data_IF_736549089319
#
_entry.id   IF_736549089319
#
_cell.length_a   1.000
_cell.length_b   1.000
_cell.length_c   1.000
_cell.angle_alpha   90.00
_cell.angle_beta   90.00
_cell.angle_gamma   90.00
#
_symmetry.space_group_name_H-M   'P 1'
#
loop_
_entity.id
_entity.type
_entity.pdbx_description
1 polymer ?
#
# COMPACT_ATOMS: atom_id res chain seq x y z
N UNK A 1 -27.88 12.98 28.99
CA UNK A 1 -25.87 13.04 28.68
C UNK A 1 -26.00 11.46 29.91
N UNK A 2 -25.09 11.02 28.87
CA UNK A 2 -24.42 9.57 29.55
C UNK A 2 -23.13 8.97 28.78
N UNK A 3 -22.33 8.81 28.73
CA UNK A 3 -21.28 8.23 28.49
C UNK A 3 -20.96 6.66 27.45
N UNK A 4 -21.21 6.60 26.73
CA UNK A 4 -19.70 5.62 26.94
C UNK A 4 -18.24 5.72 26.94
N UNK A 5 -18.19 4.92 27.64
CA UNK A 5 -16.14 4.70 28.15
C UNK A 5 -15.42 3.68 27.29
N UNK A 6 -14.77 3.94 26.57
CA UNK A 6 -13.62 3.00 26.17
C UNK A 6 -12.84 2.89 26.96
N UNK A 7 -12.40 1.82 27.65
CA UNK A 7 -11.17 1.98 29.09
C UNK A 7 -10.06 1.29 28.08
N UNK A 8 -8.77 1.95 28.00
CA UNK A 8 -7.72 1.51 27.33
C UNK A 8 -6.99 0.53 28.61
N UNK A 9 -6.66 -0.48 28.55
CA UNK A 9 -5.78 -1.27 29.49
C UNK A 9 -4.47 -1.47 28.90
N UNK A 10 -3.73 -0.51 29.93
CA UNK A 10 -2.39 -0.50 30.02
C UNK A 10 -1.68 -2.14 30.09
N UNK A 11 -1.41 -2.56 28.75
CA UNK A 11 -0.02 -3.11 28.85
C UNK A 11 1.30 -2.89 28.02
N UNK A 12 2.21 -1.98 28.63
CA UNK A 12 3.36 -1.62 28.06
C UNK A 12 4.32 -2.67 27.54
N UNK A 13 4.21 -3.03 26.47
CA UNK A 13 4.95 -3.79 25.91
C UNK A 13 5.84 -2.81 24.67
N UNK A 14 6.99 -2.48 24.80
CA UNK A 14 7.42 -1.40 24.70
C UNK A 14 8.42 -1.81 23.12
N UNK A 15 7.24 -1.62 22.04
CA UNK A 15 7.40 -1.61 20.57
C UNK A 15 8.32 -0.79 19.88
N UNK A 16 8.98 -0.99 20.06
CA UNK A 16 10.16 0.49 20.12
C UNK A 16 10.11 1.34 19.04
N UNK A 17 9.67 3.06 19.17
CA UNK A 17 9.89 3.48 17.93
C UNK A 17 10.62 4.13 17.17
N UNK A 18 10.85 3.23 15.73
CA UNK A 18 11.90 3.95 15.11
C UNK A 18 12.12 4.99 14.51
N UNK A 19 12.72 6.29 15.92
CA UNK A 19 12.63 7.37 15.67
C UNK A 19 14.10 7.26 14.47
N UNK A 20 13.78 8.08 13.55
CA UNK A 20 14.80 8.27 12.21
C UNK A 20 15.88 8.93 12.79
N UNK A 21 16.89 8.03 13.43
CA UNK A 21 18.28 8.65 13.36
C UNK A 21 19.19 9.26 12.63
N UNK A 22 18.92 9.79 11.79
CA UNK A 22 19.48 10.85 10.59
C UNK A 22 20.22 11.42 11.34
N UNK A 23 21.29 10.75 12.03
CA UNK A 23 22.40 11.86 13.21
C UNK A 23 23.30 12.44 12.29
N UNK A 24 23.04 13.49 11.38
CA UNK A 24 24.08 14.86 10.61
C UNK A 24 25.20 14.37 11.79
N UNK A 25 26.46 14.20 10.65
CA UNK A 25 27.64 14.20 11.50
C UNK A 25 28.21 15.18 11.81
N UNK A 26 27.95 15.84 13.29
CA UNK A 26 28.39 16.69 14.15
C UNK A 26 30.36 16.92 14.27
N UNK A 27 30.70 17.95 13.87
CA UNK A 27 31.95 18.12 14.30
C UNK A 27 32.82 17.45 15.63
N UNK A 28 31.86 16.91 16.27
CA UNK A 28 32.29 15.71 17.20
C UNK A 28 32.40 14.53 16.84
N UNK A 29 31.90 13.92 15.85
CA UNK A 29 32.06 12.45 14.95
C UNK A 29 33.74 12.62 15.27
N UNK A 30 34.08 11.36 15.57
CA UNK A 30 35.46 10.97 15.57
C UNK A 30 35.73 10.75 13.27
N UNK A 31 36.89 11.02 12.97
CA UNK A 31 37.14 11.16 11.75
C UNK A 31 37.00 9.51 11.38
N UNK A 32 36.56 9.09 10.52
CA UNK A 32 36.22 7.52 9.92
C UNK A 32 37.65 7.33 9.72
N UNK A 33 38.73 6.45 10.71
CA UNK A 33 39.82 6.35 11.06
C UNK A 33 39.68 5.44 10.06
N UNK A 34 40.61 5.19 8.83
CA UNK A 34 41.20 4.40 7.26
C UNK A 34 42.22 3.53 8.14
N UNK A 35 41.82 2.04 7.67
CA UNK A 35 42.97 1.43 8.33
C UNK A 35 44.32 1.80 7.69
N UNK A 36 45.55 1.76 8.26
CA UNK A 36 46.87 2.36 8.58
C UNK A 36 47.48 1.00 7.13
N UNK A 37 46.82 0.21 7.55
CA UNK A 37 47.22 -0.84 6.47
C UNK A 37 46.67 -0.97 5.36
N UNK A 38 47.29 -1.32 4.01
CA UNK A 38 47.08 -1.16 2.87
C UNK A 38 46.09 -2.95 2.89
N UNK A 39 45.03 -3.21 1.99
CA UNK A 39 44.38 -4.56 1.50
C UNK A 39 45.22 -5.79 1.42
N UNK A 40 45.13 -6.89 2.19
CA UNK A 40 46.23 -8.09 1.91
C UNK A 40 46.05 -8.44 0.60
N UNK A 41 47.28 -8.70 -0.14
CA UNK A 41 47.17 -9.76 -1.18
C UNK A 41 46.41 -10.76 -0.89
N UNK A 42 46.32 -11.78 -2.53
CA UNK A 42 45.79 -12.99 -2.38
C UNK A 42 46.74 -14.10 -1.66
N UNK A 43 48.35 -13.95 -1.55
CA UNK A 43 49.03 -14.93 -0.83
C UNK A 43 49.20 -14.76 0.57
N UNK A 44 49.17 -12.95 1.02
CA UNK A 44 48.76 -12.97 2.24
C UNK A 44 47.37 -13.25 3.26
N UNK A 45 46.16 -13.28 2.34
CA UNK A 45 45.31 -13.58 2.74
C UNK A 45 45.39 -15.56 2.90
N UNK A 46 45.29 -16.02 2.01
CA UNK A 46 45.47 -17.09 2.03
C UNK A 46 45.93 -17.97 3.28
N UNK A 47 47.20 -17.07 3.59
CA UNK A 47 48.39 -17.44 4.42
C UNK A 47 47.26 -17.38 6.02
N UNK A 48 47.08 -15.93 5.74
CA UNK A 48 46.18 -15.20 7.29
C UNK A 48 44.68 -16.23 7.30
N UNK A 49 44.38 -16.63 6.34
CA UNK A 49 43.20 -17.90 6.36
C UNK A 49 43.17 -19.05 6.98
N UNK A 50 44.17 -19.53 6.32
CA UNK A 50 45.01 -21.37 6.72
C UNK A 50 45.37 -20.93 8.19
N UNK A 51 45.94 -20.09 8.99
CA UNK A 51 46.24 -20.13 9.93
C UNK A 51 45.22 -19.75 11.32
N UNK A 52 43.92 -19.18 10.72
CA UNK A 52 42.54 -19.06 11.61
C UNK A 52 41.84 -20.38 11.18
N UNK A 53 42.39 -21.36 10.69
CA UNK A 53 41.59 -22.45 10.31
C UNK A 53 41.99 -23.59 11.13
N UNK A 54 43.54 -23.27 11.00
CA UNK A 54 44.13 -24.09 11.86
C UNK A 54 44.25 -23.84 13.40
N UNK A 55 44.54 -22.39 13.78
CA UNK A 55 43.96 -22.02 15.41
C UNK A 55 42.12 -22.43 16.12
N UNK A 56 42.02 -22.74 15.13
CA UNK A 56 40.48 -23.81 15.38
C UNK A 56 39.32 -23.03 15.96
N UNK A 57 38.42 -23.66 16.98
CA UNK A 57 37.39 -22.76 17.19
C UNK A 57 37.74 -21.48 18.71
N UNK A 58 39.09 -21.73 19.30
CA UNK A 58 39.34 -20.44 20.29
C UNK A 58 40.14 -19.62 19.03
N UNK A 59 40.63 -19.97 18.12
CA UNK A 59 40.79 -18.77 17.19
C UNK A 59 42.45 -17.87 17.32
N UNK A 60 42.71 -16.78 16.67
CA UNK A 60 43.48 -15.57 16.60
C UNK A 60 43.10 -14.76 17.66
N UNK A 61 44.01 -14.36 19.06
CA UNK A 61 43.96 -12.75 19.02
C UNK A 61 44.25 -11.63 18.41
N UNK A 62 43.34 -10.91 18.16
CA UNK A 62 43.80 -9.59 17.66
C UNK A 62 44.42 -8.45 18.00
N UNK A 63 46.24 -8.47 17.47
CA UNK A 63 46.86 -7.18 18.58
C UNK A 63 46.28 -6.11 18.65
N UNK A 64 46.76 -5.75 20.02
CA UNK A 64 46.07 -4.40 20.58
C UNK A 64 44.32 -4.37 21.13
N UNK A 65 44.16 -5.95 21.20
CA UNK A 65 42.42 -6.12 21.62
C UNK A 65 42.57 -6.97 22.69
N UNK A 66 41.56 -7.45 23.04
CA UNK A 66 41.31 -8.72 23.87
C UNK A 66 40.02 -9.61 22.68
N UNK A 67 40.03 -8.98 21.76
CA UNK A 67 39.39 -10.00 20.59
C UNK A 67 39.83 -11.06 20.20
N UNK A 68 39.03 -11.63 19.57
CA UNK A 68 39.84 -13.04 18.55
C UNK A 68 38.79 -13.14 17.02
N UNK A 69 39.91 -13.72 16.63
CA UNK A 69 39.27 -14.15 14.92
C UNK A 69 39.51 -15.52 14.70
N UNK A 70 37.91 -16.35 14.56
CA UNK A 70 38.07 -17.35 14.54
C UNK A 70 37.55 -18.33 13.36
N UNK A 71 37.96 -19.55 12.74
CA UNK A 71 36.89 -20.03 11.93
C UNK A 71 35.80 -20.93 12.60
N UNK A 72 34.46 -20.58 12.01
CA UNK A 72 33.20 -21.79 13.36
C UNK A 72 33.20 -22.54 11.69
N UNK A 73 33.44 -23.67 12.47
CA UNK A 73 33.21 -24.97 12.01
C UNK A 73 31.80 -25.46 11.16
N UNK A 74 31.55 -26.22 10.26
CA UNK A 74 30.08 -26.55 10.30
C UNK A 74 29.56 -27.06 11.13
N UNK A 75 28.14 -27.65 11.42
CA UNK A 75 27.67 -27.66 12.50
C UNK A 75 26.42 -28.51 11.96
N UNK A 76 25.14 -28.95 12.95
CA UNK A 76 24.14 -29.59 12.37
C UNK A 76 23.04 -28.44 11.58
N UNK A 77 23.19 -27.21 11.86
CA UNK A 77 22.21 -26.41 10.82
C UNK A 77 23.33 -25.91 9.61
N UNK A 78 24.12 -25.84 9.64
CA UNK A 78 25.42 -25.60 8.34
C UNK A 78 26.03 -26.30 7.79
N UNK A 79 26.57 -26.39 6.94
CA UNK A 79 27.04 -27.27 6.23
C UNK A 79 28.78 -26.86 5.74
N UNK A 80 28.34 -25.88 6.20
CA UNK A 80 30.03 -25.21 5.49
C UNK A 80 30.73 -23.96 6.60
N UNK A 81 31.70 -23.66 6.67
CA UNK A 81 32.31 -23.10 7.84
C UNK A 81 32.50 -21.28 7.30
N UNK A 82 32.67 -20.41 8.67
CA UNK A 82 32.15 -19.17 8.48
C UNK A 82 33.31 -18.54 9.39
N UNK A 83 34.52 -17.73 8.69
CA UNK A 83 34.74 -16.40 9.67
C UNK A 83 34.07 -15.93 10.90
N UNK A 84 34.47 -15.71 11.83
CA UNK A 84 33.78 -14.90 13.12
C UNK A 84 34.79 -14.08 14.02
N UNK A 85 34.28 -13.03 14.48
CA UNK A 85 34.92 -12.28 15.45
C UNK A 85 34.31 -12.44 16.29
N UNK A 86 35.27 -12.40 17.62
CA UNK A 86 34.61 -12.30 18.82
C UNK A 86 34.91 -11.59 19.55
N UNK A 87 34.38 -10.83 20.10
CA UNK A 87 34.60 -9.93 21.18
C UNK A 87 34.57 -10.22 22.31
N UNK A 88 35.14 -9.67 23.57
CA UNK A 88 35.10 -9.95 24.85
C UNK A 88 33.25 -9.98 25.42
N UNK A 89 33.08 -10.73 25.91
CA UNK A 89 31.75 -10.93 26.58
C UNK A 89 30.57 -11.16 25.61
N UNK A 90 30.87 -11.46 24.49
CA UNK A 90 29.71 -11.00 23.66
C UNK A 90 29.28 -12.12 22.42
N UNK A 91 28.58 -12.44 21.84
CA UNK A 91 28.03 -13.38 20.76
C UNK A 91 29.16 -13.31 19.22
N UNK A 92 29.32 -14.47 19.01
CA UNK A 92 30.15 -14.57 17.49
C UNK A 92 29.51 -13.74 16.53
N UNK A 93 30.41 -13.12 16.12
CA UNK A 93 29.91 -11.98 14.99
C UNK A 93 30.25 -12.45 13.89
N UNK A 94 29.31 -12.92 12.67
CA UNK A 94 30.15 -13.31 10.89
C UNK A 94 30.68 -11.92 10.76
N UNK A 95 31.82 -12.37 10.27
CA UNK A 95 33.06 -11.12 9.22
C UNK A 95 32.21 -11.66 7.65
N UNK A 96 32.22 -9.94 7.42
CA UNK A 96 32.13 -10.28 5.50
C UNK A 96 32.83 -10.79 4.64
N UNK A 97 32.09 -11.75 3.47
CA UNK A 97 32.70 -12.54 2.86
C UNK A 97 32.41 -11.89 1.18
N UNK A 98 32.01 -10.70 1.51
CA UNK A 98 31.38 -9.93 0.12
C UNK A 98 32.26 -9.34 -0.66
N UNK A 99 33.34 -9.39 0.37
CA UNK A 99 34.64 -9.34 -0.17
C UNK A 99 35.88 -9.22 0.37
N UNK A 100 36.66 -9.80 0.13
CA UNK A 100 38.22 -10.49 0.50
C UNK A 100 38.35 -9.54 1.76
N UNK A 101 38.72 -8.17 1.46
CA UNK A 101 39.34 -7.35 2.77
C UNK A 101 38.52 -6.70 3.62
N UNK A 102 37.03 -7.11 3.51
CA UNK A 102 35.90 -6.60 4.03
C UNK A 102 35.94 -7.24 5.69
N UNK A 103 36.60 -6.71 6.68
CA UNK A 103 35.98 -6.87 8.18
C UNK A 103 35.21 -6.45 8.74
N UNK A 104 33.83 -5.89 8.32
CA UNK A 104 33.10 -5.72 8.88
C UNK A 104 31.71 -6.77 9.07
N UNK A 105 31.65 -6.29 10.71
CA UNK A 105 30.89 -7.17 11.85
C UNK A 105 29.86 -7.39 11.71
N UNK A 106 29.42 -5.63 11.69
CA UNK A 106 27.94 -4.93 12.32
C UNK A 106 27.21 -4.80 10.40
N UNK A 107 25.87 -5.08 11.08
CA UNK A 107 25.06 -5.87 9.67
C UNK A 107 25.26 -6.56 8.75
N UNK A 108 25.74 -7.86 9.45
CA UNK A 108 26.35 -8.95 8.43
C UNK A 108 25.04 -9.50 8.65
N UNK A 109 24.43 -9.83 7.59
CA UNK A 109 23.59 -11.39 7.76
C UNK A 109 23.87 -12.51 7.42
N UNK A 110 23.12 -13.30 8.32
CA UNK A 110 23.59 -14.93 7.94
C UNK A 110 23.09 -15.51 6.86
N UNK A 111 23.90 -15.88 5.71
CA UNK A 111 23.45 -16.70 4.63
C UNK A 111 24.72 -17.47 4.36
N UNK A 112 24.91 -18.17 2.92
CA UNK A 112 25.59 -19.20 2.92
C UNK A 112 27.07 -18.50 2.19
N UNK A 113 27.11 -17.66 1.64
CA UNK A 113 27.97 -16.23 1.55
C UNK A 113 27.50 -15.04 3.05
N UNK A 114 28.26 -14.82 4.16
CA UNK A 114 27.65 -13.94 5.47
C UNK A 114 28.09 -12.10 4.36
N UNK A 115 27.52 -11.75 3.97
CA UNK A 115 27.34 -10.57 3.55
C UNK A 115 27.00 -9.00 4.27
N UNK A 116 27.96 -8.41 4.79
CA UNK A 116 28.03 -6.99 5.38
C UNK A 116 26.52 -6.42 4.50
N UNK A 117 26.27 -4.94 4.82
CA UNK A 117 25.13 -4.24 4.08
C UNK A 117 25.55 -3.77 2.74
N UNK A 118 27.24 -3.28 2.97
CA UNK A 118 27.43 -2.49 1.52
C UNK A 118 28.32 -3.39 0.44
N UNK A 119 27.86 -4.84 0.85
CA UNK A 119 28.52 -6.19 -0.25
C UNK A 119 27.59 -7.28 0.11
N UNK A 120 26.44 -6.61 -0.11
CA UNK A 120 25.01 -7.62 -0.50
C UNK A 120 25.39 -8.07 -2.00
N UNK A 121 25.06 -6.43 -2.72
CA UNK A 121 25.24 -6.74 -4.45
C UNK A 121 24.62 -5.98 -4.84
N UNK A 122 23.16 -5.82 -5.87
CA UNK A 122 22.64 -5.03 -6.30
C UNK A 122 21.34 -5.77 -5.69
N UNK A 123 20.55 -5.28 -5.17
CA UNK A 123 18.73 -4.99 -5.10
C UNK A 123 18.28 -4.48 -5.86
N UNK A 124 16.62 -4.95 -6.22
CA UNK A 124 16.09 -4.36 -6.64
C UNK A 124 14.98 -3.67 -5.46
N UNK A 125 14.46 -2.62 -6.33
CA UNK A 125 13.87 -1.85 -5.17
C UNK A 125 12.56 -0.94 -6.18
N UNK A 126 11.77 -0.57 -5.71
CA UNK A 126 10.39 0.10 -6.17
C UNK A 126 10.29 1.62 -5.55
N UNK A 127 9.99 2.34 -6.53
CA UNK A 127 9.82 3.76 -6.77
C UNK A 127 8.13 4.18 -6.94
N UNK A 128 7.21 4.64 -6.37
CA UNK A 128 6.32 5.58 -6.74
C UNK A 128 6.49 6.93 -6.52
N UNK A 129 6.10 7.67 -7.74
CA UNK A 129 5.82 8.64 -8.15
C UNK A 129 4.97 9.47 -8.52
N UNK A 130 4.74 10.80 -8.31
CA UNK A 130 3.16 11.33 -8.59
C UNK A 130 3.37 12.63 -9.64
N UNK A 131 2.52 13.23 -10.45
CA UNK A 131 2.92 14.57 -10.83
C UNK A 131 1.57 15.29 -10.96
N UNK A 132 1.71 16.47 -11.80
CA UNK A 132 0.67 17.41 -11.75
C UNK A 132 1.27 18.20 -12.85
N UNK A 133 -0.10 18.63 -13.63
CA UNK A 133 0.14 20.09 -14.44
C UNK A 133 0.75 21.00 -13.86
N UNK A 134 2.17 21.70 -14.38
CA UNK A 134 2.58 22.78 -13.89
C UNK A 134 2.06 24.13 -14.51
N UNK A 135 1.11 23.87 -15.54
CA UNK A 135 0.39 24.91 -16.23
C UNK A 135 -1.28 24.87 -15.79
N UNK A 136 -1.82 24.01 -14.98
CA UNK A 136 -2.83 24.01 -14.83
C UNK A 136 -3.49 23.16 -13.25
N UNK A 137 -3.23 23.90 -12.57
CA UNK A 137 -3.43 23.61 -10.59
C UNK A 137 -2.21 22.57 -10.62
N UNK A 138 -1.19 23.68 -10.27
CA UNK A 138 0.32 22.77 -9.65
C UNK A 138 -0.35 21.77 -8.44
N UNK A 139 -0.89 21.31 -7.73
CA UNK A 139 -1.29 20.94 -6.74
C UNK A 139 -2.45 18.93 -6.88
N UNK A 140 -2.84 19.28 -8.19
CA UNK A 140 -3.55 18.34 -8.73
C UNK A 140 -2.89 17.10 -9.33
N UNK A 141 -3.12 16.18 -8.84
CA UNK A 141 -1.97 14.77 -9.19
C UNK A 141 -2.77 14.35 -10.12
N UNK A 142 -2.47 14.25 -11.59
CA UNK A 142 -3.09 13.63 -13.10
C UNK A 142 -2.08 12.24 -12.93
N UNK A 143 -1.14 11.96 -12.78
CA UNK A 143 -0.16 10.72 -13.31
C UNK A 143 -0.08 10.24 -11.75
N UNK A 144 0.16 8.83 -12.07
CA UNK A 144 0.93 8.01 -10.76
C UNK A 144 2.22 7.21 -11.59
N UNK A 145 2.92 7.19 -10.99
CA UNK A 145 4.26 6.22 -11.81
C UNK A 145 4.77 5.30 -11.09
N UNK A 146 4.66 4.28 -11.62
CA UNK A 146 5.55 2.92 -10.64
C UNK A 146 6.52 2.21 -11.48
N UNK A 147 7.48 2.42 -11.36
CA UNK A 147 8.95 1.40 -11.51
C UNK A 147 9.32 0.79 -10.64
N UNK A 148 9.96 -0.51 -10.75
CA UNK A 148 11.34 -0.96 -10.78
C UNK A 148 12.81 -0.65 -11.15
N UNK A 149 13.79 -0.78 -9.98
CA UNK A 149 15.02 -0.35 -10.46
C UNK A 149 15.98 -1.53 -9.67
N UNK A 150 17.21 -1.29 -10.42
CA UNK A 150 18.37 -1.89 -9.17
C UNK A 150 19.15 -0.72 -8.63
N UNK A 151 19.37 -1.25 -7.37
CA UNK A 151 21.13 -0.11 -6.83
C UNK A 151 21.30 -0.51 -5.74
N UNK A 152 22.52 -0.32 -5.52
CA UNK A 152 23.33 -0.92 -4.56
C UNK A 152 23.29 -0.25 -3.11
N UNK A 153 22.59 -1.54 -2.11
CA UNK A 153 22.32 -1.02 -0.95
C UNK A 153 23.38 -0.04 0.02
N UNK A 154 23.03 0.85 0.26
CA UNK A 154 24.06 1.78 1.28
C UNK A 154 24.58 3.09 0.09
N UNK A 155 24.34 2.74 -1.36
CA UNK A 155 24.44 4.00 -1.77
C UNK A 155 23.33 4.63 -2.12
N UNK A 156 22.96 5.85 -1.63
CA UNK A 156 22.05 6.66 -1.72
C UNK A 156 21.54 7.21 -3.05
N UNK A 157 22.70 7.79 -3.37
CA UNK A 157 22.48 8.95 -4.83
C UNK A 157 22.49 7.93 -5.61
N UNK A 158 22.82 6.52 -6.12
CA UNK A 158 22.33 5.95 -7.00
C UNK A 158 21.43 5.13 -6.45
N UNK A 159 20.58 5.02 -5.76
CA UNK A 159 18.87 4.44 -5.26
C UNK A 159 18.71 6.02 -6.16
N UNK A 160 18.57 7.22 -5.82
CA UNK A 160 18.31 8.15 -6.19
C UNK A 160 18.25 8.38 -7.86
N UNK A 161 19.60 8.15 -8.03
CA UNK A 161 19.64 8.74 -9.78
C UNK A 161 18.90 7.47 -10.50
N UNK A 162 19.28 6.14 -10.06
CA UNK A 162 18.68 4.93 -10.89
C UNK A 162 17.18 5.01 -10.83
N UNK A 163 16.91 5.36 -9.80
CA UNK A 163 15.14 5.30 -9.70
C UNK A 163 14.65 7.12 -10.15
N UNK A 164 15.22 7.90 -10.73
CA UNK A 164 14.92 8.85 -11.43
C UNK A 164 14.51 8.50 -12.82
N UNK A 165 15.83 7.79 -13.16
CA UNK A 165 16.20 7.68 -14.45
C UNK A 165 15.17 6.53 -14.84
N UNK A 166 14.83 5.61 -14.54
CA UNK A 166 13.47 4.88 -15.11
C UNK A 166 12.21 5.50 -14.59
N UNK A 167 12.00 6.38 -13.90
CA UNK A 167 10.32 7.36 -13.79
C UNK A 167 10.38 8.34 -15.39
N UNK A 168 11.44 8.54 -15.00
CA UNK A 168 11.85 9.73 -16.58
C UNK A 168 11.64 8.64 -17.56
N UNK A 169 12.11 7.45 -17.87
CA UNK A 169 12.37 6.88 -18.95
C UNK A 169 10.86 6.45 -19.41
N UNK A 170 10.37 5.97 -18.42
CA UNK A 170 8.68 5.73 -18.33
C UNK A 170 7.50 6.10 -19.21
N UNK A 171 7.78 7.40 -18.97
CA UNK A 171 6.92 8.41 -19.17
C UNK A 171 7.33 9.39 -19.79
N UNK A 172 8.00 9.64 -20.13
CA UNK A 172 8.50 10.83 -21.04
C UNK A 172 8.71 10.38 -22.70
N UNK A 173 9.21 9.08 -22.84
CA UNK A 173 9.92 8.74 -24.19
C UNK A 173 9.13 7.52 -24.89
N UNK A 174 7.91 7.20 -23.96
CA UNK A 174 7.29 5.77 -24.73
C UNK A 174 6.36 6.83 -26.22
N UNK A 175 6.27 6.04 -26.59
CA UNK A 175 5.35 6.56 -28.25
C UNK A 175 3.64 6.61 -28.17
N UNK A 176 3.04 5.91 -26.89
CA UNK A 176 2.03 5.86 -26.71
C UNK A 176 1.84 6.16 -24.87
N UNK A 177 2.68 7.53 -24.38
CA UNK A 177 2.84 7.33 -22.77
C UNK A 177 1.56 8.33 -22.75
N UNK A 178 0.91 7.85 -21.77
CA UNK A 178 -0.25 8.49 -20.97
C UNK A 178 -0.21 9.77 -21.28
N UNK A 179 1.17 10.42 -20.80
CA UNK A 179 1.52 11.87 -20.84
C UNK A 179 0.98 12.67 -22.37
N UNK A 180 1.66 11.94 -23.54
CA UNK A 180 1.55 12.64 -24.13
C UNK A 180 0.07 12.26 -25.00
N UNK A 181 -0.71 11.49 -24.41
CA UNK A 181 -2.04 11.38 -24.62
C UNK A 181 -2.99 12.35 -24.10
N UNK A 182 -2.62 13.17 -22.96
CA UNK A 182 -3.20 14.43 -21.92
C UNK A 182 -2.30 15.98 -22.84
N UNK A 183 -1.48 16.11 -23.35
CA UNK A 183 -0.88 16.76 -24.26
C UNK A 183 -2.30 17.04 -25.35
N UNK A 184 -2.10 15.95 -26.35
CA UNK A 184 -2.95 15.90 -27.43
C UNK A 184 -4.15 16.50 -27.45
N UNK A 185 -4.90 15.69 -25.70
CA UNK A 185 -6.26 16.42 -25.73
C UNK A 185 -6.05 17.83 -25.15
N UNK A 186 -4.80 18.31 -24.62
CA UNK A 186 -4.98 19.98 -24.00
C UNK A 186 -5.07 20.82 -25.08
N UNK A 187 -4.26 20.07 -26.43
CA UNK A 187 -4.24 20.83 -27.53
C UNK A 187 -5.09 20.95 -28.04
N UNK A 188 -6.30 20.06 -28.47
CA UNK A 188 -7.31 19.88 -29.39
C UNK A 188 -8.30 20.69 -28.60
N UNK A 189 -8.25 20.78 -27.34
CA UNK A 189 -9.10 21.49 -26.32
C UNK A 189 -8.94 22.76 -26.44
N UNK A 190 -7.61 23.21 -26.86
CA UNK A 190 -7.08 24.98 -26.82
C UNK A 190 -6.77 25.79 -25.54
N UNK A 191 -6.14 24.50 -24.37
CA UNK A 191 -6.21 24.72 -23.00
C UNK A 191 -4.38 25.40 -23.39
N UNK A 192 -3.90 26.03 -22.11
CA UNK A 192 -2.63 26.24 -22.45
C UNK A 192 -1.27 25.08 -22.46
N UNK A 193 -0.14 25.10 -22.53
CA UNK A 193 0.86 24.07 -23.23
C UNK A 193 0.94 23.31 -21.84
N UNK A 194 0.85 21.76 -21.64
CA UNK A 194 1.06 21.28 -20.09
C UNK A 194 2.22 21.23 -19.56
N UNK A 195 2.46 21.41 -18.37
CA UNK A 195 4.23 21.37 -17.46
C UNK A 195 3.64 19.75 -17.02
N UNK A 196 5.03 19.00 -17.37
CA UNK A 196 5.07 17.79 -16.44
C UNK A 196 5.99 17.93 -15.12
N UNK A 197 5.37 18.11 -13.84
CA UNK A 197 6.03 18.42 -12.68
C UNK A 197 5.69 17.41 -11.71
N UNK A 198 7.01 16.83 -11.01
CA UNK A 198 6.79 15.81 -10.39
C UNK A 198 6.63 17.02 -8.66
N UNK A 199 6.04 16.01 -8.08
CA UNK A 199 5.46 16.05 -6.70
C UNK A 199 6.58 15.58 -5.58
N UNK A 200 7.43 16.26 -5.71
CA UNK A 200 9.00 15.20 -4.68
C UNK A 200 8.61 14.93 -3.69
N UNK A 201 8.21 15.74 -2.77
CA UNK A 201 7.08 15.16 -1.46
C UNK A 201 6.85 14.35 -1.40
N UNK A 202 6.02 14.03 -2.44
CA UNK A 202 5.34 12.82 -2.50
C UNK A 202 5.72 11.73 -3.01
N UNK A 203 6.71 11.61 -4.01
CA UNK A 203 7.96 9.85 -3.86
C UNK A 203 8.42 9.35 -2.75
N UNK A 204 7.96 8.10 -3.07
CA UNK A 204 7.80 7.41 -2.45
C UNK A 204 8.80 5.65 -2.28
N UNK A 205 9.69 5.38 -1.66
CA UNK A 205 10.16 4.35 -2.43
C UNK A 205 10.07 3.00 -1.26
N UNK A 206 10.18 1.63 -1.98
CA UNK A 206 9.77 0.73 -1.62
C UNK A 206 10.63 -0.53 -1.76
N UNK A 207 11.51 -1.70 -0.96
CA UNK A 207 11.93 -2.72 -0.81
C UNK A 207 11.25 -4.07 -1.29
N UNK A 208 9.76 -3.77 -1.55
CA UNK A 208 8.81 -5.39 -1.53
C UNK A 208 7.72 -4.27 -2.32
N UNK A 209 7.66 -5.45 -3.38
CA UNK A 209 6.35 -4.64 -4.49
C UNK A 209 4.82 -4.76 -3.72
N UNK A 210 3.95 -5.82 -2.53
CA UNK A 210 3.09 -5.76 -2.42
C UNK A 210 3.12 -4.64 -1.56
N UNK A 211 3.91 -3.96 -0.49
CA UNK A 211 3.91 -2.84 0.23
C UNK A 211 3.59 -1.43 -0.95
N UNK A 212 4.29 -1.36 -1.69
CA UNK A 212 4.20 -0.41 -3.44
C UNK A 212 2.96 -0.58 -3.89
N UNK A 213 2.43 -1.68 -4.23
CA UNK A 213 0.82 -1.79 -4.91
C UNK A 213 -0.46 -1.12 -3.83
N UNK A 214 -0.24 -1.45 -2.65
CA UNK A 214 -1.01 -0.94 -1.51
C UNK A 214 -1.08 0.35 -1.69
N UNK A 215 -0.20 1.03 -1.07
CA UNK A 215 -0.08 2.47 -1.46
C UNK A 215 -0.22 3.00 -2.64
N UNK A 216 0.14 2.50 -3.52
CA UNK A 216 0.02 2.74 -5.22
C UNK A 216 -1.74 2.56 -5.22
N UNK A 217 -2.14 1.73 -4.92
CA UNK A 217 -3.81 1.75 -5.22
C UNK A 217 -4.49 2.51 -4.40
N UNK A 218 -4.36 2.94 -3.13
CA UNK A 218 -4.59 4.12 -2.11
C UNK A 218 -4.75 4.94 -2.47
N UNK A 219 -3.74 5.92 -3.37
CA UNK A 219 -3.20 6.81 -3.92
C UNK A 219 -4.44 7.20 -5.23
N UNK A 220 -4.10 6.00 -6.03
CA UNK A 220 -5.03 6.17 -7.15
C UNK A 220 -6.67 6.54 -6.76
N UNK A 221 -6.73 6.02 -5.73
CA UNK A 221 -8.50 6.07 -5.45
C UNK A 221 -8.88 7.16 -4.54
N UNK A 222 -7.58 7.88 -3.85
CA UNK A 222 -7.98 9.43 -3.49
C UNK A 222 -7.73 9.99 -3.81
N UNK A 223 -7.12 9.77 -5.52
CA UNK A 223 -6.98 11.19 -6.53
C UNK A 223 -8.43 10.79 -6.93
N UNK A 224 -8.95 9.69 -7.56
CA UNK A 224 -10.17 9.35 -7.70
C UNK A 224 -10.86 10.48 -7.32
N UNK A 225 -11.07 10.24 -5.84
CA UNK A 225 -12.66 10.76 -5.19
C UNK A 225 -12.17 12.42 -5.10
N UNK A 226 -10.89 12.63 -5.42
CA UNK A 226 -11.07 13.99 -5.40
C UNK A 226 -11.47 14.45 -6.77
N UNK A 227 -11.26 13.98 -8.15
CA UNK A 227 -12.07 14.41 -8.98
C UNK A 227 -13.19 14.55 -9.30
N UNK A 228 -14.06 13.42 -8.12
CA UNK A 228 -15.17 13.18 -8.63
C UNK A 228 -16.10 14.27 -6.96
N UNK A 229 -15.29 14.65 -6.48
CA UNK A 229 -15.49 15.77 -5.29
C UNK A 229 -15.79 17.18 -6.46
N UNK A 230 -14.80 17.53 -6.95
CA UNK A 230 -14.17 18.91 -7.76
C UNK A 230 -14.68 18.53 -9.01
N UNK A 231 -15.52 18.34 -10.04
CA UNK A 231 -16.03 17.99 -11.48
C UNK A 231 -15.57 19.87 -12.09
N UNK A 232 -15.53 20.95 -11.66
CA UNK A 232 -15.08 22.18 -12.14
C UNK A 232 -13.82 21.96 -12.35
N UNK A 233 -12.69 21.06 -12.20
CA UNK A 233 -11.38 20.41 -13.00
C UNK A 233 -12.15 20.98 -14.35
N UNK A 234 -11.62 21.95 -14.63
CA UNK A 234 -11.80 21.77 -16.11
C UNK A 234 -10.71 20.60 -17.12
N UNK A 235 -10.22 20.18 -16.71
CA UNK A 235 -9.24 18.99 -16.68
C UNK A 235 -10.56 17.66 -16.33
N UNK A 236 -11.07 17.28 -17.55
CA UNK A 236 -11.71 15.47 -17.85
C UNK A 236 -10.49 14.95 -17.04
N UNK A 237 -10.19 14.87 -15.93
CA UNK A 237 -8.90 13.88 -15.58
C UNK A 237 -9.03 12.80 -16.06
N UNK A 238 -8.56 12.62 -17.45
CA UNK A 238 -7.94 11.24 -17.72
C UNK A 238 -7.11 10.95 -17.10
N UNK A 239 -7.32 9.88 -15.89
CA UNK A 239 -6.78 9.20 -14.98
C UNK A 239 -5.19 8.70 -15.64
N UNK A 240 -4.18 8.77 -15.53
CA UNK A 240 -3.54 8.77 -16.71
C UNK A 240 -3.11 7.24 -17.03
N UNK A 241 -3.53 6.97 -15.41
CA UNK A 241 -3.33 5.37 -15.40
C UNK A 241 -4.65 4.77 -16.03
N UNK A 242 -4.90 4.26 -16.82
CA UNK A 242 -6.01 3.80 -17.58
C UNK A 242 -6.96 2.55 -17.25
N UNK A 243 -6.07 1.73 -16.13
CA UNK A 243 -6.64 1.30 -14.67
C UNK A 243 -6.47 1.76 -13.58
N UNK A 244 -7.53 1.96 -12.55
CA UNK A 244 -7.63 2.37 -11.40
C UNK A 244 -7.83 0.91 -10.65
N UNK A 245 -6.46 0.65 -9.85
CA UNK A 245 -6.50 -0.64 -8.46
C UNK A 245 -7.28 0.02 -7.53
N UNK A 246 -8.42 -0.54 -6.87
CA UNK A 246 -9.10 -0.21 -5.81
C UNK A 246 -8.20 -1.24 -4.84
N UNK A 247 -7.86 -0.37 -3.41
CA UNK A 247 -6.82 -0.99 -2.12
C UNK A 247 -7.70 -1.56 -1.70
N UNK A 248 -8.21 -3.48 -2.07
CA UNK A 248 -8.84 -4.21 -1.56
C UNK A 248 -7.65 -4.73 -0.46
N UNK A 249 -8.22 -4.70 0.45
CA UNK A 249 -7.10 -5.12 1.94
C UNK A 249 -6.31 -4.08 2.20
N UNK A 250 -5.97 -2.65 1.53
CA UNK A 250 -5.45 -1.67 1.85
C UNK A 250 -5.97 -0.62 2.64
N UNK A 251 -6.97 -1.35 3.33
CA UNK A 251 -7.65 -0.06 4.13
C UNK A 251 -7.01 1.19 4.88
N UNK A 252 -6.12 0.48 5.41
CA UNK A 252 -5.54 1.35 6.27
C UNK A 252 -4.64 2.77 5.28
N UNK A 253 -4.11 2.23 4.38
CA UNK A 253 -3.00 2.95 3.84
C UNK A 253 -3.69 4.05 2.62
N UNK A 254 -5.17 3.78 2.40
CA UNK A 254 -6.28 4.42 2.13
C UNK A 254 -6.87 4.95 2.82
N UNK A 255 -6.94 4.66 4.33
CA UNK A 255 -7.61 6.23 5.06
C UNK A 255 -6.41 7.04 5.57
N UNK A 256 -5.18 6.74 5.86
CA UNK A 256 -3.79 7.26 6.01
C UNK A 256 -3.66 8.00 4.66
N UNK A 257 -4.04 7.92 3.63
CA UNK A 257 -4.16 9.15 2.29
C UNK A 257 -5.40 9.69 2.23
N UNK A 258 -6.40 9.27 2.59
CA UNK A 258 -7.36 10.15 2.19
C UNK A 258 -7.17 11.50 3.64
N UNK A 259 -7.28 10.69 4.85
CA UNK A 259 -7.01 11.82 6.01
C UNK A 259 -5.72 13.12 5.51
N UNK A 260 -4.78 12.78 4.66
CA UNK A 260 -3.81 13.74 3.91
C UNK A 260 -4.80 14.72 3.18
N UNK A 261 -6.03 14.62 2.65
CA UNK A 261 -6.76 15.18 1.71
C UNK A 261 -8.49 15.38 2.65
N UNK A 262 -8.28 15.26 3.48
CA UNK A 262 -9.56 15.91 4.56
C UNK A 262 -10.65 14.66 3.84
N UNK A 263 -10.56 13.75 3.19
CA UNK A 263 -11.67 12.80 2.83
C UNK A 263 -12.53 11.73 3.33
N UNK A 264 -13.38 11.92 3.74
CA UNK A 264 -14.17 10.80 4.10
C UNK A 264 -15.38 9.95 3.43
N UNK A 265 -15.00 8.32 3.09
CA UNK A 265 -16.02 7.54 2.77
C UNK A 265 -17.06 7.17 3.52
N UNK A 266 -18.41 7.49 3.73
CA UNK A 266 -19.50 7.25 4.17
C UNK A 266 -20.59 6.49 3.50
N UNK A 267 -20.46 5.01 3.95
CA UNK A 267 -21.26 4.08 3.34
C UNK A 267 -22.82 4.83 4.01
N UNK A 268 -23.81 4.99 3.56
CA UNK A 268 -24.87 5.28 4.07
C UNK A 268 -25.94 4.30 3.67
N UNK A 269 -27.08 3.98 4.48
CA UNK A 269 -28.31 3.00 4.33
C UNK A 269 -28.93 3.85 4.38
N UNK A 270 -29.41 5.00 4.14
CA UNK A 270 -29.85 5.90 3.82
C UNK A 270 -29.18 7.60 3.93
N UNK A 271 -29.17 8.75 2.80
CA UNK A 271 -28.99 9.39 3.18
C UNK A 271 -30.08 10.77 4.51
N UNK A 272 -29.40 10.57 5.80
CA UNK A 272 -30.11 11.53 6.56
C UNK A 272 -30.91 12.72 5.44
N UNK A 273 -31.88 12.90 6.04
CA UNK A 273 -32.84 14.15 5.61
C UNK A 273 -32.23 15.45 5.20
N UNK A 274 -30.60 15.87 5.86
CA UNK A 274 -30.04 16.79 5.92
C UNK A 274 -29.04 16.70 4.77
N UNK A 275 -28.83 15.30 4.29
CA UNK A 275 -27.51 15.11 3.91
C UNK A 275 -28.24 15.35 2.22
N UNK A 276 -29.56 14.33 2.38
CA UNK A 276 -30.29 14.79 0.93
C UNK A 276 -30.82 16.00 0.23
N UNK A 277 -30.73 17.18 1.43
CA UNK A 277 -31.62 18.06 1.17
C UNK A 277 -30.07 19.11 0.62
N UNK A 278 -28.92 18.79 1.42
CA UNK A 278 -27.98 19.46 1.04
C UNK A 278 -27.14 18.99 0.10
N UNK A 279 -27.57 18.07 -0.77
CA UNK A 279 -27.05 17.60 -2.18
C UNK A 279 -28.09 17.59 -3.28
N UNK A 280 -28.86 18.38 -3.30
CA UNK A 280 -30.76 18.62 -3.93
C UNK A 280 -30.95 17.09 -4.62
N UNK A 281 -31.17 16.41 -3.65
CA UNK A 281 -31.25 14.63 -3.68
C UNK A 281 -33.35 14.92 -4.24
N UNK A 282 -33.43 14.68 -5.52
CA UNK A 282 -34.82 14.85 -5.63
C UNK A 282 -35.64 13.54 -4.59
N UNK A 283 -36.81 13.74 -4.25
CA UNK A 283 -38.11 12.81 -3.64
C UNK A 283 -37.97 11.52 -4.45
N UNK A 284 -37.90 11.84 -5.97
CA UNK A 284 -37.67 10.91 -6.89
C UNK A 284 -36.21 9.92 -7.10
N UNK A 285 -35.08 10.28 -6.26
CA UNK A 285 -34.18 9.60 -6.58
C UNK A 285 -33.56 8.66 -5.14
N UNK A 286 -34.81 8.68 -3.96
CA UNK A 286 -35.01 7.93 -3.41
C UNK A 286 -35.51 6.27 -3.69
N UNK A 287 -34.71 5.38 -3.27
CA UNK A 287 -34.98 3.94 -3.60
C UNK A 287 -36.41 3.62 -3.08
N UNK A 288 -37.41 3.32 -4.17
CA UNK A 288 -38.86 2.92 -3.93
C UNK A 288 -38.97 1.64 -2.81
N UNK A 289 -38.73 2.11 -1.51
CA UNK A 289 -38.96 0.38 -1.20
C UNK A 289 -40.35 0.30 -0.56
N UNK A 290 -40.81 -0.83 -1.54
CA UNK A 290 -42.07 -1.41 -1.08
C UNK A 290 -42.38 -1.64 0.25
N UNK A 291 -41.09 -2.62 1.35
CA UNK A 291 -40.73 -2.66 2.77
C UNK A 291 -39.08 -2.70 2.74
N UNK A 292 -38.77 -2.54 3.87
CA UNK A 292 -37.53 -2.04 4.43
C UNK A 292 -37.02 -3.46 5.37
N UNK A 293 -35.94 -3.69 5.48
CA UNK A 293 -35.71 -4.54 6.28
C UNK A 293 -35.87 -4.16 7.38
N UNK A 294 -35.93 -5.36 8.68
CA UNK A 294 -36.24 -5.63 9.92
C UNK A 294 -34.63 -5.40 10.56
N UNK A 295 -34.46 -5.07 11.71
CA UNK A 295 -32.54 -5.16 12.05
C UNK A 295 -32.62 -6.76 12.81
N UNK A 296 -31.61 -7.12 11.82
CA UNK A 296 -31.14 -8.59 12.05
C UNK A 296 -31.86 -9.42 11.44
N UNK A 297 -33.00 -8.85 10.57
CA UNK A 297 -33.58 -9.81 9.38
C UNK A 297 -32.84 -10.13 8.38
N UNK A 298 -33.03 -11.63 8.07
CA UNK A 298 -32.70 -12.81 6.94
C UNK A 298 -33.07 -12.15 5.70
N UNK A 299 -32.40 -12.37 4.51
CA UNK A 299 -33.07 -12.22 3.14
C UNK A 299 -34.28 -12.99 2.83
N UNK A 300 -34.34 -14.45 3.57
CA UNK A 300 -35.44 -14.83 3.31
C UNK A 300 -36.48 -14.77 3.63
N UNK A 301 -36.99 -13.75 5.30
CA UNK A 301 -37.81 -13.57 5.97
C UNK A 301 -38.14 -12.47 5.08
N UNK A 302 -37.56 -11.77 4.84
CA UNK A 302 -37.93 -10.29 3.60
C UNK A 302 -38.51 -10.45 2.81
N UNK A 303 -38.09 -11.35 1.70
CA UNK A 303 -38.01 -12.25 0.53
C UNK A 303 -39.65 -12.89 1.18
N UNK A 304 -40.12 -13.42 2.16
CA UNK A 304 -41.21 -14.31 2.90
C UNK A 304 -42.55 -13.04 2.80
N UNK A 305 -42.06 -12.21 3.79
CA UNK A 305 -43.11 -10.60 3.66
C UNK A 305 -43.36 -10.11 2.64
N UNK A 306 -42.15 -10.13 1.81
CA UNK A 306 -42.88 -9.48 0.41
C UNK A 306 -43.73 -10.08 -0.48
N UNK A 307 -44.44 -11.59 -0.22
CA UNK A 307 -44.90 -12.36 -0.89
C UNK A 307 -46.70 -11.53 -0.73
N UNK A 308 -46.89 -11.24 1.20
CA UNK A 308 -47.51 -10.57 1.45
C UNK A 308 -48.37 -9.22 0.26
N UNK A 309 -47.49 -8.43 -0.23
CA UNK A 309 -47.54 -7.55 -1.22
C UNK A 309 -48.38 -8.03 -2.63
N UNK A 310 -48.50 -8.80 -2.91
CA UNK A 310 -48.83 -9.34 -4.05
C UNK A 310 -48.29 -8.72 -5.44
N UNK A 311 -47.42 -8.13 -5.29
CA UNK A 311 -46.46 -7.47 -5.94
C UNK A 311 -45.31 -8.70 -6.50
N UNK A 312 -44.96 -8.63 -7.73
CA UNK A 312 -42.98 -9.21 -7.80
C UNK A 312 -42.47 -8.23 -7.49
N UNK A 313 -41.77 -8.89 -6.31
CA UNK A 313 -40.77 -7.82 -5.52
C UNK A 313 -38.93 -8.50 -5.69
N UNK A 314 -38.46 -7.85 -5.49
CA UNK A 314 -36.81 -8.45 -5.49
C UNK A 314 -36.56 -7.52 -3.88
N UNK A 315 -35.46 -8.60 -3.09
CA UNK A 315 -34.82 -7.64 -2.32
C UNK A 315 -33.11 -7.47 -3.11
N UNK A 316 -33.29 -6.29 -2.32
CA UNK A 316 -31.56 -5.78 -2.06
C UNK A 316 -30.81 -5.59 -1.00
N UNK A 317 -29.84 -5.56 -1.12
CA UNK A 317 -28.63 -6.61 -0.15
C UNK A 317 -27.03 -6.12 -0.42
N UNK A 318 -26.65 -6.03 0.77
CA UNK A 318 -25.25 -6.16 0.51
C UNK A 318 -24.38 -7.74 1.01
N UNK A 319 -23.70 -7.78 0.21
CA UNK A 319 -22.64 -9.21 0.97
C UNK A 319 -21.20 -7.97 1.69
N UNK A 320 -21.33 -8.14 2.76
CA UNK A 320 -20.36 -7.60 3.71
C UNK A 320 -19.39 -8.29 4.93
N UNK A 321 -18.16 -8.45 4.91
CA UNK A 321 -16.90 -8.57 5.47
C UNK A 321 -16.38 -7.19 5.57
N UNK A 322 -15.30 -7.13 6.42
CA UNK A 322 -13.52 -6.35 6.55
C UNK A 322 -13.13 -6.28 5.09
N UNK A 323 -13.29 -6.94 4.29
CA UNK A 323 -12.34 -7.21 3.06
C UNK A 323 -13.46 -7.24 1.81
N UNK A 324 -14.54 -8.05 1.69
CA UNK A 324 -15.83 -7.71 0.26
C UNK A 324 -16.80 -6.32 1.03
N UNK A 325 -17.49 -5.93 -0.32
CA UNK A 325 -18.30 -5.17 -0.03
C UNK A 325 -18.80 -4.91 -1.75
N UNK A 326 -20.16 -5.97 -1.51
CA UNK A 326 -21.00 -6.01 -2.78
C UNK A 326 -22.65 -5.59 -2.63
N UNK A 327 -22.93 -4.82 -3.55
CA UNK A 327 -24.18 -4.70 -3.73
C UNK A 327 -25.22 -5.92 -4.56
N UNK A 328 -26.35 -5.83 -4.14
CA UNK A 328 -26.73 -7.49 -4.80
C UNK A 328 -28.56 -7.49 -4.73
N UNK A 329 -28.73 -8.42 -5.41
CA UNK A 329 -30.00 -7.81 -6.24
C UNK A 329 -30.94 -9.60 -5.69
N UNK A 330 -31.96 -10.09 -4.60
CA UNK A 330 -32.43 -11.35 -4.88
C UNK A 330 -33.87 -11.18 -5.57
N UNK A 331 -34.14 -12.60 -6.12
CA UNK A 331 -35.69 -12.46 -6.40
C UNK A 331 -35.83 -14.30 -5.33
N UNK A 332 -35.06 -14.80 -4.95
CA UNK A 332 -35.37 -15.98 -3.94
C UNK A 332 -33.59 -15.70 -2.67
N UNK A 333 -34.40 -16.63 -1.73
CA UNK A 333 -33.42 -16.80 -0.45
C UNK A 333 -31.96 -17.49 -1.03
N UNK A 334 -31.89 -18.09 -2.04
CA UNK A 334 -31.00 -18.68 -2.66
C UNK A 334 -30.21 -17.94 -3.56
N UNK A 335 -29.32 -17.38 -3.12
CA UNK A 335 -27.70 -16.71 -4.01
C UNK A 335 -26.74 -16.93 -4.15
N UNK A 336 -25.53 -16.64 -4.90
CA UNK A 336 -24.25 -16.99 -4.87
C UNK A 336 -23.79 -18.67 -4.43
N UNK A 337 -24.57 -19.23 -5.26
CA UNK A 337 -24.74 -21.04 -5.89
C UNK A 337 -23.05 -20.86 -5.91
N UNK A 338 -22.77 -22.25 -4.81
CA UNK A 338 -21.31 -22.43 -5.10
C UNK A 338 -20.83 -22.79 -6.76
N UNK A 339 -21.69 -23.01 -7.29
CA UNK A 339 -21.41 -23.55 -9.18
C UNK A 339 -21.28 -22.48 -10.20
N UNK A 340 -21.83 -21.38 -9.65
CA UNK A 340 -20.89 -20.36 -10.25
C UNK A 340 -19.49 -19.42 -10.01
N UNK A 341 -18.79 -20.17 -10.70
CA UNK A 341 -17.08 -19.48 -10.49
C UNK A 341 -17.11 -18.18 -10.93
N UNK A 342 -17.96 -17.61 -12.20
CA UNK A 342 -18.01 -16.19 -12.54
C UNK A 342 -18.78 -15.13 -11.19
N UNK A 343 -19.49 -15.51 -10.14
CA UNK A 343 -20.00 -14.92 -9.27
C UNK A 343 -18.57 -14.23 -8.19
N UNK A 344 -18.70 -12.75 -8.24
CA UNK A 344 -17.90 -12.55 -7.70
C UNK A 344 -17.61 -12.69 -5.70
N UNK A 345 -18.62 -13.13 -4.72
CA UNK A 345 -18.79 -13.34 -3.67
C UNK A 345 -18.46 -14.95 -3.72
N UNK A 346 -18.68 -15.75 -5.18
CA UNK A 346 -17.92 -17.26 -4.14
C UNK A 346 -16.86 -17.38 -5.12
N UNK A 347 -16.20 -16.32 -5.99
CA UNK A 347 -14.72 -16.23 -6.34
C UNK A 347 -13.74 -15.98 -5.17
N UNK A 348 -14.42 -15.12 -4.11
CA UNK A 348 -13.66 -14.52 -3.04
C UNK A 348 -13.92 -15.54 -1.73
N UNK A 349 -15.16 -16.25 -1.80
CA UNK A 349 -15.35 -17.32 -0.85
C UNK A 349 -14.38 -18.38 -0.99
N UNK A 350 -14.01 -18.51 -2.68
CA UNK A 350 -12.69 -19.76 -2.73
C UNK A 350 -11.31 -19.13 -2.70
N UNK A 351 -11.36 -18.33 -2.97
CA UNK A 351 -9.94 -17.26 -3.12
C UNK A 351 -9.96 -16.77 -1.60
N UNK A 352 -10.36 -16.22 -0.63
CA UNK A 352 -9.91 -15.75 0.44
C UNK A 352 -8.97 -16.75 1.69
N UNK A 353 -8.21 -15.59 1.87
CA UNK A 353 -7.39 -16.82 3.04
C UNK A 353 -8.18 -17.05 4.28
N UNK A 354 -7.81 -17.81 4.35
CA UNK A 354 -8.67 -18.71 5.96
C UNK A 354 -8.90 -17.89 7.40
N UNK A 355 -7.94 -16.96 7.26
CA UNK A 355 -8.01 -15.70 8.32
C UNK A 355 -8.67 -14.55 8.02
N UNK A 356 -9.48 -14.49 7.06
CA UNK A 356 -10.79 -13.79 6.35
C UNK A 356 -12.06 -14.60 7.10
N UNK A 357 -12.81 -13.33 7.87
CA UNK A 357 -14.43 -13.85 8.49
C UNK A 357 -15.18 -14.10 6.99
N UNK A 358 -16.16 -14.87 6.94
CA UNK A 358 -16.87 -15.49 6.38
C UNK A 358 -18.21 -13.76 6.05
N UNK A 359 -18.35 -13.74 4.71
CA UNK A 359 -19.07 -12.55 4.56
C UNK A 359 -20.67 -12.79 5.09
N UNK A 360 -21.59 -11.61 5.32
CA UNK A 360 -22.64 -11.64 5.96
C UNK A 360 -23.54 -11.27 4.56
N UNK A 361 -24.77 -11.38 4.45
CA UNK A 361 -25.59 -11.33 3.32
C UNK A 361 -26.91 -10.14 4.96
N UNK A 362 -26.34 -8.92 4.75
CA UNK A 362 -27.31 -7.82 5.04
C UNK A 362 -28.55 -7.05 4.08
N UNK A 363 -29.65 -7.46 4.40
CA UNK A 363 -31.21 -7.26 3.17
C UNK A 363 -31.40 -5.53 3.50
N UNK A 364 -31.70 -4.99 2.60
CA UNK A 364 -31.87 -3.55 2.57
C UNK A 364 -33.17 -2.82 2.33
N UNK A 365 -34.06 -3.83 1.87
CA UNK A 365 -35.38 -3.30 2.03
C UNK A 365 -35.81 -4.61 0.05
N UNK A 366 -37.37 -4.38 -0.42
CA UNK A 366 -37.60 -4.76 -1.77
C UNK A 366 -38.39 -3.64 -2.21
N UNK A 367 -37.63 -3.88 -3.80
CA UNK A 367 -38.13 -3.26 -4.82
C UNK A 367 -39.10 -3.83 -5.80
N UNK A 368 -40.15 -3.81 -6.63
CA UNK A 368 -40.24 -4.09 -7.98
C UNK A 368 -39.07 -4.62 -8.26
N UNK A 369 -39.69 -6.15 -8.96
CA UNK A 369 -38.65 -7.29 -9.95
C UNK A 369 -38.59 -6.74 -10.94
N UNK A 370 -39.12 -5.31 -11.74
CA UNK A 370 -38.50 -5.04 -12.60
C UNK A 370 -37.69 -3.92 -12.52
N UNK A 371 -37.90 -3.21 -11.30
CA UNK A 371 -37.12 -1.71 -11.25
C UNK A 371 -35.64 -2.41 -10.93
N UNK A 372 -35.38 -3.55 -9.84
CA UNK A 372 -34.56 -4.20 -9.32
C UNK A 372 -33.28 -3.54 -9.79
N UNK A 373 -32.53 -3.51 -11.07
CA UNK A 373 -31.39 -3.13 -11.37
C UNK A 373 -31.53 -1.96 -11.47
N UNK A 374 -32.43 -1.09 -11.85
CA UNK A 374 -32.12 0.53 -11.94
C UNK A 374 -31.65 1.22 -9.99
N UNK A 375 -32.37 -0.13 -9.32
CA UNK A 375 -32.59 0.31 -7.71
C UNK A 375 -31.20 0.03 -7.25
N UNK A 376 -30.69 -1.25 -7.47
CA UNK A 376 -29.36 -1.66 -7.41
C UNK A 376 -28.56 -0.99 -7.47
N UNK A 377 -28.72 0.17 -8.91
CA UNK A 377 -27.60 1.24 -8.81
C UNK A 377 -27.77 2.70 -8.57
N UNK A 378 -28.51 2.61 -7.11
CA UNK A 378 -29.22 3.94 -6.30
C UNK A 378 -28.61 3.58 -5.30
N UNK A 379 -28.20 2.37 -4.92
CA UNK A 379 -27.17 2.32 -4.05
C UNK A 379 -25.97 3.27 -3.31
N UNK A 380 -26.13 4.31 -2.88
CA UNK A 380 -25.45 5.46 -3.16
C UNK A 380 -24.26 5.28 -1.90
N UNK A 381 -22.98 5.80 -2.25
CA UNK A 381 -21.65 5.84 -1.33
C UNK A 381 -21.38 7.63 -0.92
N UNK A 382 -21.59 7.81 -0.05
CA UNK A 382 -21.62 9.34 0.30
C UNK A 382 -20.13 9.74 0.50
N UNK A 383 -19.20 10.75 -0.33
CA UNK A 383 -18.05 10.86 -0.12
C UNK A 383 -18.08 12.48 0.60
N UNK A 384 -17.68 12.77 1.01
CA UNK A 384 -17.14 14.13 1.72
C UNK A 384 -15.58 14.74 1.98
N UNK A 385 -15.73 16.01 1.45
CA UNK A 385 -14.65 16.66 2.00
C UNK A 385 -14.76 17.45 3.01
N UNK A 386 -13.51 17.19 4.05
CA UNK A 386 -13.90 17.55 5.93
C UNK A 386 -13.65 19.08 6.34
N UNK A 387 -12.92 19.49 5.14
CA UNK A 387 -12.09 20.96 5.14
C UNK A 387 -13.35 22.15 4.87
N UNK A 388 -14.76 22.23 4.11
CA UNK A 388 -15.37 23.10 3.65
C UNK A 388 -16.65 22.56 5.05
N UNK A 389 -16.76 24.00 5.67
CA UNK A 389 -18.22 23.60 6.95
C UNK A 389 -19.01 23.76 6.12
N UNK A 390 -20.84 23.38 6.79
CA UNK A 390 -21.52 22.19 6.40
C UNK A 390 -22.55 23.20 5.37
N UNK A 391 -22.03 22.39 4.39
CA UNK A 391 -23.05 22.40 3.12
C UNK A 391 -22.46 21.57 2.19
N UNK A 392 -21.30 21.37 1.56
CA UNK A 392 -21.10 20.47 0.31
C UNK A 392 -20.81 19.46 0.10
N UNK A 393 -21.34 18.77 0.55
CA UNK A 393 -21.30 17.19 0.40
C UNK A 393 -21.87 16.67 -1.34
N UNK A 394 -20.86 16.09 -1.59
CA UNK A 394 -21.55 15.67 -3.18
C UNK A 394 -21.38 13.69 -2.78
N UNK A 395 -22.73 13.04 -3.18
CA UNK A 395 -22.62 11.70 -3.27
C UNK A 395 -22.55 10.77 -4.49
N UNK A 396 -21.70 9.94 -4.45
CA UNK A 396 -21.00 9.31 -5.33
C UNK A 396 -22.07 8.02 -5.78
N UNK A 397 -22.20 7.74 -7.14
CA UNK A 397 -22.23 6.64 -7.53
C UNK A 397 -21.62 5.71 -8.24
N UNK A 398 -21.04 4.74 -7.26
CA UNK A 398 -19.86 3.71 -7.75
C UNK A 398 -20.90 2.48 -8.15
N UNK A 399 -20.34 2.62 -9.81
CA UNK A 399 -21.33 1.27 -10.38
C UNK A 399 -20.41 0.07 -10.74
#
# INVERSE_FOLDING_TARGET
VGKLVFRFCTSDEDMGSQQSTTSDLTPLTPEIVKGIYSPLSDAERLIAENKKREAGPDGLMVRGTNSRVAFSLPNTNRSYGLFVFIAPNSKQQFICSGNANCVKTKSTMMQEAPKCYSHKGPQIGFVLAQFTDGANKKNDVILHVIASFTFIYGDADGKQNNATRIVEYNHLHQNNSPWKLYCNECEAAKKPTPELVELEGRRRYFDDEDELMKVYAARQTTTLFQMLLYPDTTIRIICLNVMINFPNGAYKELAEEMDQYGLELRIHDKLSSSAATAINLNEDEQIPFLLRAEMGEGLGTLLSRGKELKEKVAALYFVSNPYILYAGQAISRTVHGISNLNDPVINYKNSKPSSHPDYKMVPIGLVRQEERTTEVTKIHVVLRDLRDLPCSGQSLVLV
#
